data_IF_425856245769
#
_entry.id   IF_425856245769
#
_cell.length_a   1.000
_cell.length_b   1.000
_cell.length_c   1.000
_cell.angle_alpha   90.00
_cell.angle_beta   90.00
_cell.angle_gamma   90.00
#
_symmetry.space_group_name_H-M   'P 1'
#
loop_
_entity.id
_entity.type
_entity.pdbx_description
1 polymer ?
#
# COMPACT_ATOMS: atom_id res chain seq x y z
N UNK A 1 -24.59 5.81 -6.74
CA UNK A 1 -23.35 4.22 -6.65
C UNK A 1 -22.33 4.36 -7.84
N UNK A 2 -21.41 4.82 -8.28
CA UNK A 2 -20.49 4.75 -9.13
C UNK A 2 -19.33 3.57 -9.33
N UNK A 3 -19.87 2.34 -9.77
CA UNK A 3 -18.70 1.46 -9.45
C UNK A 3 -17.84 1.12 -10.97
N UNK A 4 -16.83 2.38 -11.51
CA UNK A 4 -15.91 2.41 -12.05
C UNK A 4 -14.44 1.59 -11.37
N UNK A 5 -13.61 0.88 -11.92
CA UNK A 5 -12.53 0.46 -11.56
C UNK A 5 -11.32 1.91 -11.70
N UNK A 6 -11.61 2.75 -12.32
CA UNK A 6 -10.97 3.93 -12.17
C UNK A 6 -11.45 4.67 -11.06
N UNK A 7 -12.76 4.73 -10.70
CA UNK A 7 -13.09 5.57 -9.59
C UNK A 7 -12.55 4.90 -7.80
N UNK A 8 -12.27 3.57 -8.17
CA UNK A 8 -11.51 2.93 -6.69
C UNK A 8 -10.21 3.05 -6.98
N UNK A 9 -9.43 3.27 -8.16
CA UNK A 9 -8.23 4.26 -7.83
C UNK A 9 -8.05 5.42 -7.67
N UNK A 10 -8.99 6.36 -8.05
CA UNK A 10 -8.98 7.85 -7.21
C UNK A 10 -9.25 7.95 -5.78
N UNK A 11 -10.50 7.05 -5.31
CA UNK A 11 -10.77 7.29 -4.08
C UNK A 11 -9.02 6.38 -2.65
N UNK A 12 -8.56 5.76 -3.73
CA UNK A 12 -7.06 5.38 -3.42
C UNK A 12 -5.74 5.98 -2.71
N UNK A 13 -5.64 6.50 -3.91
CA UNK A 13 -4.77 7.52 -4.26
C UNK A 13 -4.46 8.15 -3.07
N UNK A 14 -5.93 8.66 -2.41
CA UNK A 14 -5.11 9.83 -1.12
C UNK A 14 -6.42 9.10 0.29
N UNK A 15 -6.13 7.90 0.34
CA UNK A 15 -6.75 6.86 0.90
C UNK A 15 -5.91 6.88 2.42
N UNK A 16 -4.51 6.93 2.46
CA UNK A 16 -3.48 7.61 3.60
C UNK A 16 -2.76 8.83 3.98
N UNK A 17 -2.91 9.38 5.11
CA UNK A 17 -1.79 10.25 5.20
C UNK A 17 -0.99 10.26 6.57
N UNK A 18 0.02 10.78 6.41
CA UNK A 18 0.97 10.96 7.34
C UNK A 18 0.37 11.81 8.63
N UNK A 19 0.06 11.33 10.09
CA UNK A 19 -0.23 12.19 10.41
C UNK A 19 1.36 12.59 11.52
N UNK A 20 2.29 11.85 11.84
CA UNK A 20 3.58 12.33 12.31
C UNK A 20 4.58 11.63 11.30
N UNK A 21 5.00 12.68 9.94
CA UNK A 21 6.02 12.27 9.23
C UNK A 21 7.78 12.24 9.85
N UNK A 22 7.48 12.91 10.79
CA UNK A 22 8.91 12.83 11.87
C UNK A 22 9.23 11.47 12.14
N UNK A 23 8.28 10.33 12.76
CA UNK A 23 8.55 9.62 13.35
C UNK A 23 8.88 7.64 12.19
N UNK A 24 8.99 8.24 10.82
CA UNK A 24 9.18 7.42 9.89
C UNK A 24 10.30 7.60 9.15
N UNK A 25 11.07 8.82 9.14
CA UNK A 25 12.28 9.12 8.73
C UNK A 25 13.39 8.00 9.15
N UNK A 26 14.01 7.42 8.02
CA UNK A 26 15.18 6.84 8.52
C UNK A 26 14.91 5.23 9.32
N UNK A 27 13.67 5.25 8.93
CA UNK A 27 12.93 3.45 9.78
C UNK A 27 12.70 2.60 8.82
N UNK A 28 13.02 1.55 9.53
CA UNK A 28 12.34 0.09 8.81
C UNK A 28 10.86 0.33 9.37
N UNK A 29 10.31 0.10 8.11
CA UNK A 29 9.04 0.23 8.06
C UNK A 29 8.25 -1.16 7.59
N UNK A 30 7.43 -2.10 8.55
CA UNK A 30 7.16 -3.41 8.06
C UNK A 30 5.28 -3.11 7.79
N UNK A 31 4.34 -2.59 6.36
CA UNK A 31 3.50 -2.92 6.34
C UNK A 31 2.90 -4.44 6.86
N UNK A 32 1.80 -4.47 7.51
CA UNK A 32 1.19 -5.92 7.58
C UNK A 32 -0.88 -5.78 6.83
N UNK A 33 -0.65 -6.94 6.01
CA UNK A 33 -2.55 -7.02 5.97
C UNK A 33 -2.83 -8.33 5.94
N UNK A 34 -4.05 -8.96 5.96
CA UNK A 34 -4.31 -10.23 6.54
C UNK A 34 -4.36 -10.91 4.71
N UNK A 35 -4.52 -10.49 3.98
CA UNK A 35 -4.70 -10.99 2.16
C UNK A 35 -4.87 -10.18 1.32
N UNK A 36 -3.99 -9.88 0.48
CA UNK A 36 -3.56 -9.33 -0.70
C UNK A 36 -4.00 -9.73 -1.98
N UNK A 37 -4.92 -9.00 -2.56
CA UNK A 37 -5.93 -9.27 -3.90
C UNK A 37 -5.05 -8.83 -5.02
N UNK A 38 -4.84 -6.97 -5.22
CA UNK A 38 -4.46 -6.29 -6.11
C UNK A 38 -3.30 -5.36 -5.42
N UNK A 39 -3.03 -5.62 -4.22
CA UNK A 39 -1.72 -4.74 -3.46
C UNK A 39 -2.28 -3.72 -3.59
N UNK A 40 -3.52 -2.87 -3.92
CA UNK A 40 -3.75 -1.31 -3.98
C UNK A 40 -3.98 -0.96 -2.50
N UNK A 41 -3.96 -1.62 -1.80
CA UNK A 41 -4.28 -0.53 -0.43
C UNK A 41 -3.11 -0.55 0.21
N UNK A 42 -1.61 -1.87 -0.45
CA UNK A 42 -0.65 -1.80 0.49
C UNK A 42 0.07 -0.88 -0.09
N UNK A 43 0.09 -0.63 -1.25
CA UNK A 43 0.73 0.19 -2.93
C UNK A 43 0.42 1.61 -2.02
N UNK A 44 -0.70 1.87 -1.66
CA UNK A 44 -1.23 3.59 -1.53
C UNK A 44 -0.44 3.74 -0.10
N UNK A 45 -0.43 3.10 0.39
CA UNK A 45 0.23 2.93 2.18
C UNK A 45 1.53 3.14 2.05
N UNK A 46 2.41 2.52 1.34
CA UNK A 46 3.88 3.12 1.04
C UNK A 46 3.91 3.84 0.19
N UNK A 47 3.57 4.62 -0.69
CA UNK A 47 3.45 5.51 -1.35
C UNK A 47 3.20 6.69 -0.38
N UNK A 48 1.79 6.81 0.38
CA UNK A 48 2.27 7.77 1.52
C UNK A 48 3.36 7.47 2.25
N UNK A 49 3.54 6.87 2.78
CA UNK A 49 5.15 6.28 3.77
C UNK A 49 6.82 7.02 3.16
N UNK A 50 6.52 6.65 1.68
CA UNK A 50 8.19 7.26 0.87
C UNK A 50 8.07 8.95 0.36
N UNK A 51 6.92 9.44 1.34
CA UNK A 51 7.04 10.69 1.20
C UNK A 51 7.96 11.33 2.42
N UNK A 52 7.82 10.41 3.38
CA UNK A 52 8.40 10.66 4.77
C UNK A 52 9.78 10.23 4.99
N UNK A 53 10.37 9.51 3.89
CA UNK A 53 12.01 9.20 3.69
C UNK A 53 12.36 7.84 4.55
N UNK A 54 11.38 6.62 4.80
CA UNK A 54 11.86 5.95 5.24
C UNK A 54 13.04 5.15 5.17
N UNK A 55 13.83 4.49 5.79
CA UNK A 55 15.03 3.66 5.66
C UNK A 55 14.69 2.72 4.09
N UNK A 56 14.03 1.99 4.72
CA UNK A 56 13.03 0.73 4.05
C UNK A 56 11.93 0.69 4.37
N UNK A 57 11.05 -0.36 3.17
CA UNK A 57 9.37 -0.28 2.95
C UNK A 57 9.32 -1.71 2.98
N UNK A 58 8.52 -2.61 3.71
CA UNK A 58 8.82 -4.36 3.70
C UNK A 58 7.02 -4.43 3.70
N UNK A 59 6.41 -5.72 2.91
CA UNK A 59 5.19 -5.74 3.36
C UNK A 59 5.14 -7.58 4.13
N UNK A 60 4.64 -7.67 4.55
CA UNK A 60 3.83 -8.81 5.51
C UNK A 60 2.23 -9.06 5.24
N UNK A 61 2.18 -10.87 4.51
CA UNK A 61 0.87 -11.08 4.63
C UNK A 61 0.68 -12.58 5.06
N UNK A 62 -0.25 -12.41 5.10
CA UNK A 62 -1.01 -14.12 5.22
C UNK A 62 -1.14 -14.75 4.19
N UNK A 63 -1.91 -14.08 3.38
CA UNK A 63 -2.34 -14.93 2.39
C UNK A 63 -2.33 -13.87 0.57
N UNK A 64 -2.62 -14.69 -0.54
CA UNK A 64 -2.64 -13.99 -1.29
C UNK A 64 -3.56 -14.60 -2.64
N UNK A 65 -4.50 -13.54 -2.74
CA UNK A 65 -5.66 -13.77 -3.59
C UNK A 65 -5.54 -13.14 -4.89
N UNK A 66 -4.87 -14.20 -5.96
CA UNK A 66 -4.34 -13.67 -7.11
C UNK A 66 -5.03 -14.24 -8.56
N UNK A 67 -6.23 -14.11 -8.52
CA UNK A 67 -7.16 -15.33 -9.43
C UNK A 67 -6.82 -14.81 -11.20
N UNK A 68 -5.87 -13.43 -11.29
CA UNK A 68 -5.45 -13.07 -12.12
C UNK A 68 -3.79 -13.24 -12.56
N UNK A 69 -3.41 -14.20 -12.04
CA UNK A 69 -1.66 -13.97 -11.99
C UNK A 69 -0.82 -13.19 -12.52
N UNK A 70 -1.38 -12.04 -12.14
CA UNK A 70 -0.81 -10.91 -12.09
C UNK A 70 0.96 -10.89 -11.87
N UNK A 71 1.33 -11.74 -10.93
CA UNK A 71 2.66 -11.55 -10.22
C UNK A 71 2.74 -10.54 -9.58
N UNK A 72 2.81 -10.56 -7.96
CA UNK A 72 2.97 -9.29 -7.41
C UNK A 72 4.27 -8.85 -7.67
N UNK A 73 4.69 -8.50 -9.09
CA UNK A 73 5.87 -7.46 -9.29
C UNK A 73 5.63 -5.96 -8.59
N UNK A 74 6.04 -5.40 -7.63
CA UNK A 74 6.29 -4.57 -7.21
C UNK A 74 5.38 -4.23 -6.11
N UNK A 75 6.06 -4.91 -5.23
CA UNK A 75 6.18 -3.97 -4.06
C UNK A 75 7.40 -3.56 -3.52
#
# INVERSE_FOLDING_TARGET
MQTSRRARFENIRDAFVLASPRTIRNKRITLVDDVVTTASTLKAAADALKSAGPASISVLTIAIADPKGRQFEMI
#
